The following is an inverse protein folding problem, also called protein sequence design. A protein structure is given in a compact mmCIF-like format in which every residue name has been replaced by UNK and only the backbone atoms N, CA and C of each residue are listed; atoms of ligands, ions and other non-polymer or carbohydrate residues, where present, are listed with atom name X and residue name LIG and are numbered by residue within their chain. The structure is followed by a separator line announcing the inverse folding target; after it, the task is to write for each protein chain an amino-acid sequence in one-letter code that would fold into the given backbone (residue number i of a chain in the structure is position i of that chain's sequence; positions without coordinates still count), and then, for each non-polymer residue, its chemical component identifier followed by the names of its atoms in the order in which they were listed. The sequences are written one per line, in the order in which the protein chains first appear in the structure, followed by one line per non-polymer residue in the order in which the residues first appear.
data_IF_040390386492
#
_entry.id   IF_040390386492
#
_cell.length_a   1.000
_cell.length_b   1.000
_cell.length_c   1.000
_cell.angle_alpha   90.00
_cell.angle_beta   90.00
_cell.angle_gamma   90.00
#
_symmetry.space_group_name_H-M   'P 1'
#
loop_
_entity.id
_entity.type
_entity.pdbx_description
1 polymer ?
#
# COMPACT_ATOMS: atom_id res chain seq x y z
N UNK A 1 -6.71 46.98 6.04
CA UNK A 1 -8.34 46.76 6.51
C UNK A 1 -8.63 46.19 5.33
N UNK A 2 -7.93 44.29 5.91
CA UNK A 2 -7.83 43.07 4.54
C UNK A 2 -8.86 42.22 5.80
N UNK A 3 -10.65 42.78 5.19
CA UNK A 3 -11.22 41.90 5.81
C UNK A 3 -12.21 40.70 4.70
N UNK A 4 -12.25 41.48 3.58
CA UNK A 4 -13.10 40.95 2.70
C UNK A 4 -12.15 40.49 1.95
N UNK A 5 -11.41 40.22 1.12
CA UNK A 5 -10.31 39.80 0.47
C UNK A 5 -10.08 38.27 0.93
N UNK A 6 -9.80 37.90 1.89
CA UNK A 6 -9.78 36.40 2.80
C UNK A 6 -11.04 35.80 2.66
N UNK A 7 -12.02 36.61 2.80
CA UNK A 7 -13.36 35.95 2.81
C UNK A 7 -13.69 34.95 1.48
N UNK A 8 -13.61 35.58 0.35
CA UNK A 8 -13.49 35.08 -0.89
C UNK A 8 -12.72 33.60 -1.37
N UNK A 9 -11.50 33.50 -1.06
CA UNK A 9 -10.71 32.66 -0.93
C UNK A 9 -10.76 31.39 -0.37
N UNK A 10 -11.23 31.10 0.68
CA UNK A 10 -11.40 30.30 1.69
C UNK A 10 -12.84 29.61 1.71
N UNK A 11 -13.98 30.29 1.23
CA UNK A 11 -15.03 29.73 0.53
C UNK A 11 -15.10 29.06 -0.52
N UNK A 12 -14.42 29.62 -2.20
CA UNK A 12 -14.03 28.45 -3.12
C UNK A 12 -12.93 27.54 -3.14
N UNK A 13 -12.36 27.41 -2.75
CA UNK A 13 -11.10 26.47 -2.46
C UNK A 13 -12.26 25.24 -1.88
N UNK A 14 -12.56 25.33 -0.23
CA UNK A 14 -13.31 24.77 0.00
C UNK A 14 -15.11 23.58 -0.81
N UNK A 15 -15.34 24.48 -1.63
CA UNK A 15 -16.33 23.96 -2.35
C UNK A 15 -16.01 23.16 -3.50
N UNK A 16 -15.39 23.70 -3.81
CA UNK A 16 -14.33 22.30 -5.21
C UNK A 16 -14.05 21.22 -4.34
N UNK A 17 -13.17 21.39 -3.43
CA UNK A 17 -13.15 20.28 -2.87
C UNK A 17 -13.56 19.76 -2.38
N UNK A 18 -14.78 19.78 -1.69
CA UNK A 18 -15.73 18.97 -1.01
C UNK A 18 -16.67 18.55 -2.55
N UNK A 19 -16.71 19.39 -3.13
CA UNK A 19 -17.13 18.86 -4.81
C UNK A 19 -16.68 17.60 -4.88
N UNK A 20 -15.51 17.70 -5.25
CA UNK A 20 -14.66 16.47 -5.90
C UNK A 20 -15.12 15.44 -4.59
N UNK A 21 -14.62 15.27 -3.48
CA UNK A 21 -14.63 14.36 -2.42
C UNK A 21 -15.93 13.82 -2.70
N UNK A 22 -17.28 14.57 -2.91
CA UNK A 22 -18.47 13.95 -3.26
C UNK A 22 -18.80 13.39 -4.41
N UNK A 23 -17.78 13.62 -5.77
CA UNK A 23 -18.18 12.74 -6.69
C UNK A 23 -17.50 11.99 -6.72
N UNK A 24 -15.96 11.46 -5.92
CA UNK A 24 -15.09 10.41 -5.54
C UNK A 24 -15.61 9.65 -4.63
N UNK A 25 -16.36 9.86 -3.70
CA UNK A 25 -17.05 9.50 -3.11
C UNK A 25 -18.63 8.61 -3.78
N UNK A 26 -19.17 9.57 -4.40
CA UNK A 26 -20.27 8.77 -5.27
C UNK A 26 -20.02 7.99 -6.11
N UNK A 27 -18.71 8.07 -7.27
CA UNK A 27 -17.99 7.24 -7.83
C UNK A 27 -17.76 5.68 -7.15
N UNK A 28 -17.05 5.84 -6.24
CA UNK A 28 -17.24 4.43 -5.41
C UNK A 28 -17.92 3.95 -5.45
N UNK A 29 -19.46 4.52 -4.44
CA UNK A 29 -20.67 4.31 -4.12
C UNK A 29 -21.29 3.46 -5.35
N UNK A 30 -21.25 4.15 -6.06
CA UNK A 30 -22.07 3.52 -7.74
C UNK A 30 -21.52 2.02 -7.97
N UNK A 31 -19.84 2.10 -7.40
CA UNK A 31 -19.18 1.19 -8.39
C UNK A 31 -19.33 -0.06 -7.13
N UNK A 32 -19.52 0.37 -6.28
CA UNK A 32 -19.54 -0.67 -5.20
C UNK A 32 -21.15 -1.66 -5.37
N UNK A 33 -22.28 -0.36 -5.54
CA UNK A 33 -23.18 -1.56 -5.65
C UNK A 33 -23.25 -2.30 -6.76
N UNK A 34 -22.60 -1.38 -7.82
CA UNK A 34 -22.58 -2.60 -9.45
C UNK A 34 -21.75 -3.51 -9.21
N UNK A 35 -20.66 -3.27 -8.18
CA UNK A 35 -20.33 -4.64 -7.91
C UNK A 35 -20.76 -5.78 -7.10
N UNK A 36 -21.92 -5.51 -6.27
CA UNK A 36 -22.83 -6.30 -5.28
C UNK A 36 -23.31 -7.03 -6.64
N UNK A 37 -24.45 -6.23 -7.34
CA UNK A 37 -25.34 -6.66 -8.66
C UNK A 37 -24.42 -7.55 -9.09
N UNK A 38 -23.44 -7.49 -9.96
CA UNK A 38 -22.67 -8.19 -10.42
C UNK A 38 -22.77 -9.33 -9.51
N UNK A 39 -21.64 -9.46 -8.83
CA UNK A 39 -21.48 -10.68 -7.65
C UNK A 39 -22.93 -11.20 -7.22
N UNK A 40 -23.89 -10.79 -7.13
CA UNK A 40 -25.45 -11.57 -6.72
C UNK A 40 -25.80 -12.56 -8.20
N UNK A 41 -26.04 -11.70 -9.63
CA UNK A 41 -25.94 -12.69 -10.50
C UNK A 41 -25.12 -13.51 -10.64
N UNK A 42 -23.58 -13.78 -10.07
CA UNK A 42 -22.80 -14.57 -10.02
C UNK A 42 -23.59 -15.97 -9.04
N UNK A 43 -24.06 -15.39 -8.07
CA UNK A 43 -24.28 -16.88 -6.81
C UNK A 43 -25.59 -16.92 -7.37
N UNK A 44 -26.36 -16.07 -7.84
CA UNK A 44 -28.14 -16.91 -8.15
C UNK A 44 -27.43 -18.29 -9.33
N UNK A 45 -26.20 -18.12 -10.17
CA UNK A 45 -25.61 -19.24 -11.51
C UNK A 45 -24.89 -20.02 -10.33
N UNK A 46 -24.52 -20.07 -9.23
CA UNK A 46 -23.85 -20.84 -8.66
C UNK A 46 -23.43 -22.17 -9.27
N UNK A 47 -24.62 -22.95 -9.02
CA UNK A 47 -24.49 -23.76 -9.55
C UNK A 47 -24.01 -24.52 -10.84
N UNK A 48 -24.11 -23.52 -12.13
CA UNK A 48 -23.82 -23.98 -13.38
C UNK A 48 -22.27 -23.76 -13.65
N UNK A 49 -21.70 -23.34 -12.55
CA UNK A 49 -20.19 -23.09 -12.56
C UNK A 49 -19.13 -24.61 -11.99
N UNK A 50 -17.93 -24.89 -12.37
CA UNK A 50 -17.45 -25.82 -11.76
C UNK A 50 -17.00 -25.68 -9.82
N UNK A 51 -17.04 -26.68 -9.91
CA UNK A 51 -16.59 -26.65 -8.25
C UNK A 51 -15.92 -25.77 -7.85
N UNK A 52 -14.81 -25.52 -8.42
CA UNK A 52 -13.53 -24.59 -7.93
C UNK A 52 -14.19 -23.19 -8.16
N UNK A 53 -14.73 -22.68 -8.72
CA UNK A 53 -15.35 -21.61 -8.63
C UNK A 53 -16.61 -21.28 -7.96
N UNK A 54 -17.25 -22.14 -7.82
CA UNK A 54 -18.31 -22.44 -6.74
C UNK A 54 -17.51 -22.25 -5.09
N UNK A 55 -16.41 -22.69 -4.57
CA UNK A 55 -15.79 -22.55 -4.09
C UNK A 55 -15.02 -21.16 -3.67
N UNK A 56 -14.76 -20.78 -4.63
CA UNK A 56 -14.03 -19.59 -4.27
C UNK A 56 -14.94 -17.97 -4.56
N UNK A 57 -16.39 -18.38 -4.80
CA UNK A 57 -17.55 -17.53 -5.11
C UNK A 57 -18.25 -17.59 -3.82
N UNK A 58 -18.21 -18.80 -2.67
CA UNK A 58 -18.60 -19.05 -1.20
C UNK A 58 -17.63 -18.40 -0.59
N UNK A 59 -16.33 -18.12 -0.86
CA UNK A 59 -15.41 -17.28 -0.06
C UNK A 59 -15.52 -16.20 -0.15
N UNK A 60 -15.87 -15.63 -1.05
CA UNK A 60 -16.01 -13.88 -1.53
C UNK A 60 -17.44 -13.89 -1.22
N UNK A 61 -18.14 -14.73 -0.72
CA UNK A 61 -19.84 -13.98 -0.43
C UNK A 61 -19.35 -14.11 1.27
N UNK A 62 -19.06 -15.11 1.44
CA UNK A 62 -18.44 -15.26 3.37
C UNK A 62 -17.75 -14.02 3.58
N UNK A 63 -16.65 -13.69 2.80
CA UNK A 63 -15.70 -12.28 3.38
C UNK A 63 -15.61 -11.52 2.64
N UNK A 64 -17.22 -11.18 2.16
CA UNK A 64 -17.67 -9.56 0.73
C UNK A 64 -17.39 -8.58 2.14
N UNK A 65 -18.11 -8.06 3.33
CA UNK A 65 -17.58 -7.03 4.09
C UNK A 65 -15.97 -6.69 4.28
N UNK A 66 -14.97 -7.73 4.44
CA UNK A 66 -13.07 -7.48 4.34
C UNK A 66 -13.09 -7.04 2.91
N UNK A 67 -13.27 -7.83 2.10
CA UNK A 67 -13.55 -7.92 0.72
C UNK A 67 -13.14 -6.16 0.43
N UNK A 68 -14.09 -5.69 0.35
CA UNK A 68 -15.04 -4.62 0.31
C UNK A 68 -14.45 -3.30 1.32
N UNK A 69 -13.91 -3.18 2.90
CA UNK A 69 -13.83 -2.43 3.71
C UNK A 69 -12.83 -1.60 3.42
N UNK A 70 -12.25 -1.24 2.24
CA UNK A 70 -11.91 -0.37 1.48
C UNK A 70 -12.52 1.23 0.66
N UNK A 71 -13.68 0.36 0.87
CA UNK A 71 -14.74 1.56 -0.11
C UNK A 71 -14.88 2.61 1.47
N UNK A 72 -14.84 2.18 2.45
CA UNK A 72 -15.59 2.97 3.91
C UNK A 72 -14.81 3.26 4.50
N UNK A 73 -13.27 3.25 4.06
CA UNK A 73 -11.97 3.52 5.43
C UNK A 73 -11.37 4.46 4.45
N UNK A 74 -11.38 5.82 4.65
CA UNK A 74 -10.72 6.63 3.84
C UNK A 74 -9.26 6.70 3.58
N UNK A 75 -8.57 6.93 2.57
CA UNK A 75 -6.96 6.74 2.46
C UNK A 75 -6.84 5.03 2.62
N UNK A 76 -7.79 4.10 2.24
CA UNK A 76 -7.54 2.54 2.25
C UNK A 76 -6.96 2.38 1.10
N UNK A 77 -6.44 1.83 0.20
CA UNK A 77 -6.09 1.50 -0.99
C UNK A 77 -7.11 0.43 -1.69
N UNK A 78 -7.72 0.61 -2.49
CA UNK A 78 -8.68 -0.19 -3.55
C UNK A 78 -7.95 -1.30 -4.08
N UNK A 79 -5.92 -0.87 -4.06
CA UNK A 79 -5.48 -2.47 -4.72
C UNK A 79 -4.39 -2.45 -3.54
N UNK A 80 -4.29 -4.01 -3.96
CA UNK A 80 -3.19 -4.82 -3.11
C UNK A 80 -1.37 -4.43 -3.45
N UNK A 81 -1.57 -3.66 -4.63
CA UNK A 81 -0.28 -3.37 -5.72
C UNK A 81 1.08 -2.90 -4.57
N UNK A 82 0.88 -2.45 -3.48
CA UNK A 82 1.63 -1.60 -2.45
C UNK A 82 2.16 -3.14 -1.81
N UNK A 83 1.43 -4.29 -0.97
CA UNK A 83 1.58 -5.24 -0.51
C UNK A 83 2.43 -6.22 -1.51
N UNK A 84 1.58 -6.48 -2.71
CA UNK A 84 2.10 -7.17 -3.27
C UNK A 84 4.08 -7.14 -3.44
N UNK A 85 3.80 -5.53 -4.33
CA UNK A 85 5.33 -5.27 -4.22
C UNK A 85 6.22 -5.56 -3.08
N UNK A 86 5.72 -5.16 -2.00
CA UNK A 86 7.00 -5.07 -0.97
C UNK A 86 6.72 -6.80 -0.68
N UNK A 87 6.34 -8.04 -1.35
CA UNK A 87 5.98 -9.39 -1.03
C UNK A 87 7.04 -9.71 -2.35
N UNK A 88 7.09 -9.06 -3.44
CA UNK A 88 7.54 -9.56 -5.06
C UNK A 88 9.47 -9.13 -4.41
N UNK A 89 9.60 -7.92 -3.97
CA UNK A 89 10.74 -7.54 -3.44
C UNK A 89 11.69 -8.37 -2.29
N UNK A 90 10.30 -8.56 -1.70
CA UNK A 90 11.23 -9.64 -0.14
C UNK A 90 11.52 -10.88 -0.23
N UNK A 91 10.51 -11.44 -0.95
CA UNK A 91 10.35 -13.11 -0.49
C UNK A 91 10.88 -13.76 -1.81
N UNK A 92 11.88 -12.96 -2.78
CA UNK A 92 12.57 -13.47 -3.78
C UNK A 92 13.64 -14.64 -3.14
N UNK A 93 13.54 -16.00 -3.76
CA UNK A 93 14.03 -17.28 -3.17
C UNK A 93 15.72 -16.77 -2.98
N UNK A 94 16.62 -16.33 -3.48
CA UNK A 94 17.48 -16.24 -3.08
C UNK A 94 18.16 -15.40 -1.80
N UNK A 95 17.40 -14.50 -1.56
CA UNK A 95 16.73 -14.15 0.21
C UNK A 95 17.28 -14.78 0.98
N UNK A 96 15.69 -15.58 0.75
CA UNK A 96 15.39 -16.52 1.99
C UNK A 96 16.71 -17.14 2.19
N UNK A 97 17.34 -17.90 1.20
CA UNK A 97 18.48 -18.61 1.36
C UNK A 97 19.58 -18.13 2.12
N UNK A 98 19.78 -16.46 2.37
CA UNK A 98 20.87 -15.99 3.38
C UNK A 98 20.71 -15.64 4.97
N UNK A 99 19.06 -15.97 4.84
CA UNK A 99 18.48 -15.83 6.26
C UNK A 99 18.89 -17.25 7.19
N UNK A 100 19.30 -18.13 7.51
CA UNK A 100 19.40 -19.05 8.19
C UNK A 100 18.67 -19.06 9.70
N UNK A 101 18.77 -18.15 10.02
CA UNK A 101 17.99 -17.63 11.30
C UNK A 101 17.11 -16.60 11.89
N UNK A 102 16.34 -16.87 12.75
CA UNK A 102 15.39 -15.70 12.89
C UNK A 102 15.67 -14.68 13.18
N UNK A 103 16.93 -14.86 13.86
CA UNK A 103 17.22 -13.21 14.11
C UNK A 103 17.94 -12.47 13.02
N UNK A 104 18.72 -13.33 11.64
CA UNK A 104 18.82 -12.33 10.39
C UNK A 104 17.85 -12.16 9.95
N UNK A 105 16.52 -12.72 9.85
CA UNK A 105 15.15 -12.24 8.93
C UNK A 105 14.90 -11.26 9.70
N UNK A 106 14.45 -11.04 10.98
CA UNK A 106 14.63 -9.90 11.86
C UNK A 106 15.39 -8.71 11.77
N UNK A 107 16.86 -8.68 11.51
CA UNK A 107 17.65 -7.45 11.17
C UNK A 107 17.90 -7.42 9.67
N UNK A 108 17.27 -7.83 8.55
CA UNK A 108 16.86 -7.61 7.34
C UNK A 108 15.67 -7.01 7.34
N UNK A 109 14.37 -7.07 8.29
CA UNK A 109 13.25 -5.81 7.73
C UNK A 109 13.42 -5.23 8.65
N UNK A 110 14.52 -4.62 10.16
CA UNK A 110 14.88 -3.72 10.52
C UNK A 110 15.76 -2.87 8.95
N UNK A 111 16.58 -3.37 8.46
CA UNK A 111 17.41 -2.93 8.05
C UNK A 111 16.52 -2.06 6.70
N UNK A 112 15.71 -3.36 6.12
CA UNK A 112 14.86 -2.38 5.06
C UNK A 112 14.21 -1.44 5.49
N UNK A 113 13.23 -1.45 6.07
CA UNK A 113 12.44 -0.16 7.32
C UNK A 113 13.41 1.12 7.31
N UNK A 114 14.54 1.28 7.50
CA UNK A 114 15.76 2.23 7.31
C UNK A 114 16.26 2.53 6.39
N UNK A 115 16.06 2.33 5.14
CA UNK A 115 16.60 2.13 4.06
C UNK A 115 15.40 2.78 3.32
N UNK A 116 13.99 2.21 3.19
CA UNK A 116 12.63 2.99 3.14
C UNK A 116 12.77 4.49 3.97
N UNK A 117 12.85 4.19 5.11
CA UNK A 117 12.78 6.00 6.08
C UNK A 117 14.09 6.94 5.79
N UNK A 118 15.29 6.56 4.41
CA UNK A 118 16.78 7.34 4.38
C UNK A 118 17.23 7.67 5.95
N UNK A 119 17.23 6.80 6.47
CA UNK A 119 17.75 6.34 7.78
C UNK A 119 18.86 5.90 7.78
N UNK A 120 19.42 5.31 6.78
CA UNK A 120 20.74 4.73 6.19
C UNK A 120 21.37 5.60 5.35
N UNK A 121 22.04 6.84 6.07
CA UNK A 121 22.89 7.72 5.09
C UNK A 121 24.06 7.04 4.65
N UNK A 122 24.51 7.86 3.41
CA UNK A 122 25.80 7.55 2.70
C UNK A 122 26.63 7.28 3.20
N UNK A 123 27.83 6.58 3.58
CA UNK A 123 29.01 6.55 4.01
C UNK A 123 29.58 8.02 4.00
N UNK A 124 29.95 9.30 4.56
CA UNK A 124 30.61 10.15 3.91
C UNK A 124 32.12 10.11 3.76
N UNK A 125 32.58 8.89 4.44
CA UNK A 125 33.86 8.62 4.24
C UNK A 125 34.31 7.16 3.78
N UNK A 126 34.77 6.99 2.29
CA UNK A 126 35.06 5.49 1.82
C UNK A 126 35.74 4.65 2.67
N UNK A 127 35.61 3.64 2.68
CA UNK A 127 36.69 2.75 3.13
C UNK A 127 38.25 2.57 2.96
N UNK A 128 38.49 3.14 2.40
CA UNK A 128 39.65 3.43 1.70
C UNK A 128 40.12 5.10 2.69
N UNK A 129 39.44 5.66 2.86
CA UNK A 129 39.85 6.82 3.40
C UNK A 129 39.74 6.64 4.80
N UNK A 130 38.95 5.35 5.42
CA UNK A 130 38.81 5.41 6.65
C UNK A 130 40.72 4.18 7.09
N UNK A 131 40.87 3.37 5.93
CA UNK A 131 41.83 2.61 6.12
C UNK A 131 43.76 3.40 5.96
N UNK A 132 43.25 5.04 5.40
CA UNK A 132 44.49 5.41 5.41
C UNK A 132 44.67 6.13 6.69
N UNK A 133 43.73 6.87 7.35
CA UNK A 133 43.46 6.99 9.01
C UNK A 133 44.75 5.79 9.72
N UNK A 134 44.84 4.40 9.33
CA UNK A 134 45.71 3.44 9.77
C UNK A 134 46.65 3.29 9.66
N UNK A 135 46.95 3.96 8.65
CA UNK A 135 48.15 3.89 7.72
C UNK A 135 49.60 4.51 8.52
N UNK A 136 50.22 3.95 9.06
CA UNK A 136 51.38 5.08 10.07
C UNK A 136 52.11 5.85 9.09
N UNK A 137 52.28 5.62 7.81
CA UNK A 137 53.69 6.54 6.61
C UNK A 137 52.21 6.83 6.34
N UNK A 138 52.39 8.82 6.48
CA UNK A 138 51.64 9.48 5.91
C UNK A 138 52.62 9.92 4.71
N UNK A 139 52.11 9.43 2.82
CA UNK A 139 53.13 9.91 1.79
C UNK A 139 52.92 11.33 1.52
#
# INVERSE_FOLDING_TARGET
MNIEFDRKLNSAGDSRFQSKNVEITRFWELSLEKAKDNFNKLMENIRTYDEMVQKRLWMINKHWLNLTLFHYLPGAPATNNPVESYYSKSLKTDNKKQFRTDKGIENQIKLTQMRRLNLLKKPQKSFLELFRLFNPFKL
#
